data_IF_039008421893
#
_entry.id   IF_039008421893
#
_cell.length_a   1.000
_cell.length_b   1.000
_cell.length_c   1.000
_cell.angle_alpha   90.00
_cell.angle_beta   90.00
_cell.angle_gamma   90.00
#
_symmetry.space_group_name_H-M   'P 1'
#
loop_
_entity.id
_entity.type
_entity.pdbx_description
1 polymer ?
#
# COMPACT_ATOMS: atom_id res chain seq x y z
N UNK A 1 14.49 8.70 20.14
CA UNK A 1 14.53 9.80 19.97
C UNK A 1 14.11 10.36 18.09
N UNK A 2 14.94 10.31 17.82
CA UNK A 2 15.65 10.48 16.43
C UNK A 2 14.13 10.03 15.86
N UNK A 3 13.65 8.66 15.60
CA UNK A 3 12.79 8.10 15.13
C UNK A 3 11.66 8.57 15.41
N UNK A 4 11.20 9.63 16.92
CA UNK A 4 9.81 9.88 16.95
C UNK A 4 9.75 11.53 16.02
N UNK A 5 11.02 11.83 16.04
CA UNK A 5 10.53 13.28 15.34
C UNK A 5 10.71 13.23 13.68
N UNK A 6 11.00 12.20 13.02
CA UNK A 6 11.08 12.08 11.43
C UNK A 6 9.69 11.48 11.65
N UNK A 7 8.88 10.80 12.34
CA UNK A 7 7.70 9.95 12.51
C UNK A 7 6.65 11.03 12.48
N UNK A 8 6.96 11.98 13.58
CA UNK A 8 6.14 13.26 13.69
C UNK A 8 6.03 14.30 12.22
N UNK A 9 7.21 14.45 11.65
CA UNK A 9 7.34 14.91 10.43
C UNK A 9 6.77 14.28 9.14
N UNK A 10 6.58 12.80 8.99
CA UNK A 10 6.09 12.02 8.30
C UNK A 10 4.76 11.98 8.46
N UNK A 11 4.01 12.58 9.74
CA UNK A 11 2.45 12.71 10.41
C UNK A 11 2.10 13.76 9.30
N UNK A 12 2.97 15.26 8.97
CA UNK A 12 2.37 15.86 7.69
C UNK A 12 1.86 15.58 6.56
N UNK A 13 2.25 14.04 6.21
CA UNK A 13 1.63 13.56 5.09
C UNK A 13 -0.34 13.76 4.78
N UNK A 14 -0.78 13.28 6.54
CA UNK A 14 -1.96 13.29 6.24
C UNK A 14 -2.91 15.16 6.19
N UNK A 15 -1.53 15.89 6.52
CA UNK A 15 -2.14 17.50 6.06
C UNK A 15 -2.16 17.78 4.69
N UNK A 16 -0.91 17.57 3.82
CA UNK A 16 -0.90 17.61 2.52
C UNK A 16 -1.99 17.19 1.53
N UNK A 17 -2.32 15.43 2.23
CA UNK A 17 -3.40 15.14 1.86
C UNK A 17 -4.79 15.73 1.62
N UNK A 18 -4.80 16.14 2.81
CA UNK A 18 -6.49 16.67 3.15
C UNK A 18 -6.09 18.57 2.71
N UNK A 19 -4.56 19.30 2.28
CA UNK A 19 -5.05 20.32 1.59
C UNK A 19 -5.06 19.72 0.17
N UNK A 20 -4.56 18.83 -0.40
CA UNK A 20 -4.58 18.75 -1.89
C UNK A 20 -6.14 18.40 -2.34
N UNK A 21 -6.79 17.52 -1.31
CA UNK A 21 -8.36 16.96 -2.01
C UNK A 21 -8.84 18.92 -1.59
N UNK A 22 -8.82 19.40 -0.52
CA UNK A 22 -9.38 20.68 -1.19
C UNK A 22 -8.91 21.27 -2.30
N UNK A 23 -8.19 21.80 -2.95
CA UNK A 23 -7.80 22.52 -4.02
C UNK A 23 -8.28 22.10 -5.42
N UNK A 24 -8.89 20.72 -5.20
CA UNK A 24 -8.91 19.95 -6.71
C UNK A 24 -10.59 19.72 -6.15
N UNK A 25 -10.80 19.51 -7.78
CA UNK A 25 -12.51 19.27 -8.02
C UNK A 25 -12.83 17.43 -7.80
N UNK A 26 -13.87 17.49 -7.13
CA UNK A 26 -13.86 15.80 -6.95
C UNK A 26 -13.92 14.69 -8.41
N UNK A 27 -13.88 15.17 -9.47
CA UNK A 27 -13.56 14.62 -10.66
C UNK A 27 -11.72 14.50 -10.65
N UNK A 28 -10.72 15.29 -9.76
CA UNK A 28 -9.48 14.96 -10.22
C UNK A 28 -8.75 14.94 -8.78
N UNK A 29 -9.39 14.30 -7.84
CA UNK A 29 -8.97 14.70 -6.54
C UNK A 29 -7.96 13.31 -6.29
N UNK A 30 -8.30 12.26 -7.01
CA UNK A 30 -7.34 10.88 -7.42
C UNK A 30 -6.32 11.14 -7.65
N UNK A 31 -6.59 12.02 -8.69
CA UNK A 31 -4.74 12.58 -9.65
C UNK A 31 -4.33 13.22 -8.68
N UNK A 32 -4.77 14.06 -7.95
CA UNK A 32 -3.84 15.25 -7.21
C UNK A 32 -3.47 14.12 -5.86
N UNK A 33 -3.83 13.73 -5.39
CA UNK A 33 -3.25 12.66 -3.90
C UNK A 33 -2.63 11.86 -4.82
N UNK A 34 -2.60 11.16 -5.65
CA UNK A 34 -1.88 10.38 -6.51
C UNK A 34 -0.44 11.11 -6.71
N UNK A 35 -0.70 12.58 -7.52
CA UNK A 35 0.65 12.61 -7.21
C UNK A 35 1.49 13.41 -5.99
N UNK A 36 0.98 14.06 -5.19
CA UNK A 36 0.80 14.10 -4.00
C UNK A 36 1.99 12.87 -2.94
N UNK A 37 1.40 11.78 -3.26
CA UNK A 37 1.90 10.35 -2.52
C UNK A 37 2.87 9.99 -3.55
N UNK A 38 3.18 10.11 -5.11
CA UNK A 38 3.93 9.57 -5.84
C UNK A 38 5.50 10.34 -5.28
N UNK A 39 5.60 11.04 -4.12
CA UNK A 39 6.57 11.35 -3.11
C UNK A 39 7.27 10.15 -2.21
N UNK A 40 6.32 9.10 -2.42
CA UNK A 40 7.05 8.27 -2.13
C UNK A 40 8.09 7.14 -2.91
N UNK A 41 8.77 7.54 -4.08
CA UNK A 41 9.56 7.70 -5.40
C UNK A 41 11.22 8.10 -4.45
N UNK A 42 10.92 9.12 -3.28
CA UNK A 42 12.09 9.81 -2.52
C UNK A 42 13.01 8.64 -1.92
N UNK A 43 12.17 7.19 -1.59
CA UNK A 43 12.73 6.37 -0.65
C UNK A 43 13.35 5.17 -1.94
N UNK A 44 12.87 5.50 -3.17
CA UNK A 44 14.36 4.99 -4.17
C UNK A 44 15.03 5.86 -4.81
N UNK A 45 15.13 6.71 -4.50
CA UNK A 45 15.68 8.09 -4.78
C UNK A 45 17.19 7.55 -3.56
N UNK A 46 16.44 8.12 -2.29
CA UNK A 46 17.36 7.71 -1.13
C UNK A 46 18.35 6.29 -1.12
N UNK A 47 18.04 5.05 -1.70
CA UNK A 47 18.63 3.82 -1.84
C UNK A 47 19.73 4.23 -2.91
N UNK A 48 19.73 5.48 -3.68
CA UNK A 48 20.58 5.31 -4.67
C UNK A 48 21.56 6.58 -4.06
N UNK A 49 20.86 7.58 -3.27
CA UNK A 49 21.58 9.24 -3.09
C UNK A 49 22.74 8.69 -1.68
N UNK A 50 21.46 7.86 -1.13
CA UNK A 50 22.28 7.79 0.85
C UNK A 50 23.93 6.90 0.81
N UNK A 51 24.07 6.32 -0.22
CA UNK A 51 25.19 5.35 0.08
C UNK A 51 26.64 6.71 -0.55
N UNK A 52 26.00 6.93 -2.14
CA UNK A 52 26.89 7.91 -2.33
C UNK A 52 27.63 9.17 -1.20
N UNK A 53 26.50 9.36 -0.26
CA UNK A 53 26.99 10.41 0.54
C UNK A 53 27.42 9.84 1.34
N UNK A 54 27.38 8.37 2.00
CA UNK A 54 28.23 7.82 2.80
C UNK A 54 29.42 7.28 2.49
N UNK A 55 29.68 7.10 1.27
CA UNK A 55 30.91 6.85 0.72
C UNK A 55 31.68 8.08 0.41
N UNK A 56 31.87 9.56 0.24
CA UNK A 56 32.15 10.73 0.00
C UNK A 56 32.20 11.32 1.22
N UNK A 57 31.29 11.32 2.10
CA UNK A 57 31.12 12.55 3.33
C UNK A 57 31.03 11.54 4.53
N UNK A 58 30.83 10.73 4.56
CA UNK A 58 30.03 9.82 6.13
C UNK A 58 29.07 9.94 6.25
N UNK A 59 28.68 8.53 7.11
CA UNK A 59 27.33 8.65 7.44
C UNK A 59 26.51 9.52 7.94
N UNK A 60 27.30 10.40 9.18
CA UNK A 60 26.42 12.00 10.13
C UNK A 60 26.02 12.67 8.63
N UNK A 61 27.02 12.62 7.69
CA UNK A 61 26.23 13.37 6.39
C UNK A 61 24.67 13.44 5.60
N UNK A 62 24.39 12.38 6.05
CA UNK A 62 23.52 11.72 5.24
C UNK A 62 22.18 12.62 5.88
N UNK A 63 21.65 12.25 7.04
CA UNK A 63 20.53 12.89 7.96
C UNK A 63 20.60 14.83 7.74
N UNK A 64 21.49 15.48 7.49
CA UNK A 64 22.35 16.75 7.63
C UNK A 64 21.66 16.84 6.26
N UNK A 65 22.30 16.60 5.26
CA UNK A 65 21.70 16.74 3.56
C UNK A 65 20.15 16.55 4.04
N UNK A 66 19.23 15.39 3.92
CA UNK A 66 17.86 15.56 4.16
C UNK A 66 17.45 16.67 4.92
N UNK A 67 18.13 17.26 5.90
CA UNK A 67 17.38 17.82 7.16
C UNK A 67 17.43 19.06 5.83
N UNK A 68 19.13 19.65 5.66
CA UNK A 68 18.58 20.83 4.47
C UNK A 68 17.44 20.62 3.43
N UNK A 69 17.41 19.58 2.31
CA UNK A 69 16.41 19.37 1.43
C UNK A 69 14.83 19.46 1.86
N UNK A 70 14.73 19.22 3.21
CA UNK A 70 13.44 19.27 3.93
C UNK A 70 13.34 20.69 4.09
N UNK A 71 14.44 21.67 4.84
CA UNK A 71 14.41 23.08 4.79
C UNK A 71 13.97 23.84 3.69
N UNK A 72 14.89 23.27 2.85
CA UNK A 72 14.62 23.92 1.32
C UNK A 72 13.33 23.54 0.59
N UNK A 73 12.12 22.49 1.02
CA UNK A 73 11.48 22.27 0.23
C UNK A 73 9.85 22.98 1.10
N UNK A 74 10.55 23.22 2.67
CA UNK A 74 9.41 24.16 3.76
C UNK A 74 9.82 25.48 3.21
N UNK A 75 10.57 25.83 2.96
CA UNK A 75 11.10 27.28 2.82
C UNK A 75 9.93 27.99 1.17
N UNK A 76 10.25 27.04 0.47
CA UNK A 76 9.63 26.86 -0.79
C UNK A 76 7.99 26.97 -1.09
N UNK A 77 7.70 25.84 0.12
CA UNK A 77 6.02 25.80 0.21
C UNK A 77 5.84 26.91 0.52
N UNK A 78 6.36 27.45 1.95
CA UNK A 78 5.83 28.53 2.60
C UNK A 78 6.02 30.33 1.42
N UNK A 79 6.61 30.22 0.25
CA UNK A 79 6.74 31.19 -0.37
C UNK A 79 5.96 30.95 -2.06
N UNK A 80 5.74 29.79 -2.43
CA UNK A 80 5.06 29.43 -3.55
C UNK A 80 3.66 29.14 -3.14
N UNK A 81 3.37 29.07 -2.09
CA UNK A 81 1.74 28.66 -1.66
C UNK A 81 1.13 29.88 -1.58
N UNK A 82 -0.36 29.87 -1.89
CA UNK A 82 -1.90 30.54 -1.43
C UNK A 82 -2.45 30.63 -0.33
N UNK A 83 -3.32 30.65 0.18
CA UNK A 83 -3.99 30.58 1.14
C UNK A 83 -5.14 31.06 0.75
N UNK A 84 -6.73 29.98 0.43
CA UNK A 84 -7.67 30.32 0.08
C UNK A 84 -8.55 30.48 1.49
N UNK A 85 -9.88 31.16 1.84
CA UNK A 85 -10.51 31.46 2.58
C UNK A 85 -11.76 30.37 2.42
N UNK A 86 -11.66 29.69 1.83
CA UNK A 86 -12.92 28.76 1.45
C UNK A 86 -12.59 27.61 1.99
N UNK A 87 -10.61 27.31 2.20
CA UNK A 87 -10.70 26.08 2.08
C UNK A 87 -10.19 26.46 3.99
N UNK A 88 -10.54 27.01 4.55
CA UNK A 88 -10.23 27.28 5.78
C UNK A 88 -11.04 25.97 6.62
N UNK A 89 -9.92 25.39 7.75
CA UNK A 89 -10.93 24.27 8.68
C UNK A 89 -10.90 25.27 9.90
N UNK A 90 -12.07 24.95 10.58
CA UNK A 90 -12.59 25.80 12.21
C UNK A 90 -11.31 24.94 13.47
N UNK A 91 -10.63 25.53 13.82
CA UNK A 91 -9.76 24.98 14.99
C UNK A 91 -10.12 24.30 16.02
N UNK A 92 -11.23 23.87 16.47
CA UNK A 92 -12.24 23.60 16.89
C UNK A 92 -12.51 22.38 17.59
N UNK A 93 -12.01 21.32 16.93
CA UNK A 93 -12.18 19.48 16.49
C UNK A 93 -10.94 19.17 17.60
N UNK A 94 -12.31 18.51 18.71
CA UNK A 94 -11.41 18.12 19.75
C UNK A 94 -10.69 16.78 19.48
N UNK A 95 -9.39 16.00 20.24
CA UNK A 95 -9.02 14.84 19.75
C UNK A 95 -10.54 13.72 20.21
N UNK A 96 -11.18 13.84 21.13
CA UNK A 96 -12.44 13.11 21.18
C UNK A 96 -13.21 13.07 20.27
N UNK A 97 -13.44 14.07 19.43
CA UNK A 97 -14.16 13.97 18.24
C UNK A 97 -13.12 13.16 17.12
N UNK A 98 -11.92 13.20 16.96
CA UNK A 98 -11.64 12.72 16.17
C UNK A 98 -11.59 11.24 16.49
N UNK A 99 -11.12 10.63 17.22
CA UNK A 99 -11.15 8.99 18.09
C UNK A 99 -12.85 8.70 17.83
N UNK A 100 -14.17 9.56 17.76
CA UNK A 100 -14.86 9.09 17.38
C UNK A 100 -15.02 8.24 15.89
N UNK A 101 -14.20 8.61 14.65
CA UNK A 101 -14.23 7.81 13.95
C UNK A 101 -14.04 6.74 13.80
N UNK A 102 -13.18 6.22 14.60
CA UNK A 102 -12.70 4.93 15.16
C UNK A 102 -13.93 4.03 15.26
N UNK A 103 -15.34 4.65 15.78
CA UNK A 103 -16.78 4.17 16.15
C UNK A 103 -17.14 3.76 15.11
N UNK A 104 -16.45 4.20 13.06
CA UNK A 104 -16.72 3.88 12.35
C UNK A 104 -16.59 2.41 11.29
N UNK A 105 -17.31 1.66 11.31
CA UNK A 105 -16.51 0.30 10.53
C UNK A 105 -16.44 0.51 9.33
N UNK A 106 -16.56 1.83 8.53
CA UNK A 106 -16.30 1.74 7.18
C UNK A 106 -14.49 2.49 7.27
N UNK A 107 -14.46 3.27 8.37
CA UNK A 107 -12.91 3.66 8.56
C UNK A 107 -11.95 2.43 8.31
N UNK A 108 -12.64 1.44 9.43
CA UNK A 108 -11.57 0.05 9.79
C UNK A 108 -11.86 -0.44 7.97
N UNK A 109 -12.76 -0.56 7.15
CA UNK A 109 -12.75 -1.07 5.82
C UNK A 109 -11.70 -0.14 5.17
N UNK A 110 -10.90 0.68 5.21
CA UNK A 110 -10.63 1.38 4.29
C UNK A 110 -8.72 1.14 5.15
N UNK A 111 -8.71 1.10 6.51
CA UNK A 111 -7.31 1.55 7.24
C UNK A 111 -7.69 -0.38 7.04
N UNK A 112 -8.15 -1.50 6.75
CA UNK A 112 -7.64 -2.75 6.29
C UNK A 112 -7.43 -2.66 4.94
N UNK A 113 -7.63 -2.13 3.65
CA UNK A 113 -7.36 -2.15 2.60
C UNK A 113 -5.76 -1.24 2.48
N UNK A 114 -6.21 -0.39 3.12
CA UNK A 114 -4.63 0.42 3.46
C UNK A 114 -3.31 -0.43 4.04
N UNK A 115 -3.54 -0.95 4.88
CA UNK A 115 -2.46 -1.90 5.71
C UNK A 115 -1.94 -2.78 4.86
N UNK A 116 -2.75 -3.41 3.73
CA UNK A 116 -2.31 -4.16 2.51
C UNK A 116 -1.32 -3.37 1.48
N UNK A 117 -1.94 -2.10 0.54
CA UNK A 117 -1.69 -1.77 -0.02
C UNK A 117 0.19 -0.66 0.16
N UNK A 118 -0.07 -0.32 1.45
CA UNK A 118 0.80 0.34 2.08
C UNK A 118 1.15 0.04 3.18
N UNK A 119 0.69 -0.98 3.75
CA UNK A 119 1.63 -1.70 4.88
C UNK A 119 2.60 -2.76 4.65
N UNK A 120 1.81 -3.77 3.62
CA UNK A 120 2.52 -4.68 2.73
C UNK A 120 3.17 -4.13 1.86
N UNK A 121 3.28 -3.35 1.23
CA UNK A 121 4.16 -2.21 0.78
C UNK A 121 5.61 -2.53 1.14
N UNK A 122 5.56 -1.32 2.17
CA UNK A 122 6.78 -1.33 3.29
C UNK A 122 7.36 -2.56 3.47
N UNK A 123 6.38 -3.94 4.14
CA UNK A 123 6.69 -4.68 4.89
C UNK A 123 7.68 -5.50 3.51
N UNK A 124 7.30 -5.63 2.38
CA UNK A 124 7.48 -6.64 0.98
C UNK A 124 9.32 -5.59 1.07
N UNK A 125 9.14 -4.35 0.53
CA UNK A 125 10.03 -3.70 -0.09
C UNK A 125 11.33 -3.89 1.15
N UNK A 126 10.85 -4.60 2.55
CA UNK A 126 12.36 -4.29 3.56
C UNK A 126 12.72 -5.61 3.46
N UNK A 127 11.38 -7.02 3.22
CA UNK A 127 11.68 -8.15 3.10
C UNK A 127 12.72 -8.51 1.59
N UNK A 128 12.22 -8.21 0.55
CA UNK A 128 12.17 -8.80 -0.65
C UNK A 128 14.23 -8.90 -1.16
N UNK A 129 15.24 -8.05 -0.54
CA UNK A 129 16.39 -8.50 -0.60
C UNK A 129 16.77 -9.27 0.42
N UNK A 130 16.16 -9.56 1.37
CA UNK A 130 16.69 -10.30 2.15
C UNK A 130 15.83 -12.64 1.51
N UNK A 131 15.06 -12.05 0.89
CA UNK A 131 14.20 -12.78 -0.07
C UNK A 131 14.82 -13.44 -0.76
N UNK A 132 15.51 -13.06 -1.90
CA UNK A 132 16.44 -13.01 -2.98
C UNK A 132 17.75 -13.87 -2.24
N UNK A 133 18.62 -13.49 -1.98
CA UNK A 133 19.63 -13.88 -1.13
C UNK A 133 19.41 -15.08 -0.39
N UNK A 134 18.05 -15.33 0.42
CA UNK A 134 18.13 -16.57 0.85
C UNK A 134 17.21 -17.84 0.06
N UNK A 135 17.04 -17.34 -0.70
CA UNK A 135 15.61 -18.15 -0.82
C UNK A 135 16.44 -18.55 -2.44
N UNK A 136 16.82 -17.57 -3.59
CA UNK A 136 17.44 -17.52 -5.02
C UNK A 136 19.01 -17.90 -4.72
N UNK A 137 19.59 -17.49 -3.73
CA UNK A 137 20.91 -17.70 -4.10
C UNK A 137 21.75 -16.40 -4.16
N UNK A 138 20.95 -15.14 -4.64
CA UNK A 138 21.75 -14.25 -5.38
C UNK A 138 22.75 -13.50 -4.62
N UNK A 139 23.55 -12.83 -4.59
CA UNK A 139 24.59 -11.76 -4.00
C UNK A 139 23.48 -10.66 -3.82
N UNK A 140 23.68 -9.78 -2.91
CA UNK A 140 23.44 -8.58 -2.28
C UNK A 140 23.17 -7.37 -3.49
N UNK A 141 23.74 -7.39 -4.25
CA UNK A 141 23.91 -6.23 -4.91
C UNK A 141 22.74 -6.90 -6.17
N UNK A 142 22.53 -8.62 -6.53
CA UNK A 142 21.49 -8.16 -8.09
C UNK A 142 20.08 -8.47 -6.69
N UNK A 143 20.52 -8.82 -5.94
CA UNK A 143 19.04 -9.20 -4.81
C UNK A 143 18.96 -7.87 -4.62
N UNK A 144 19.54 -6.78 -4.30
CA UNK A 144 18.61 -5.08 -4.42
C UNK A 144 18.24 -4.63 -5.63
N UNK A 145 18.93 -5.09 -6.66
CA UNK A 145 18.43 -4.44 -8.04
C UNK A 145 16.86 -5.07 -7.92
N UNK A 146 16.96 -6.44 -7.92
CA UNK A 146 15.38 -7.42 -8.08
C UNK A 146 14.56 -7.10 -7.22
N UNK A 147 14.92 -6.72 -6.04
CA UNK A 147 13.79 -5.53 -4.71
C UNK A 147 13.27 -4.13 -6.02
N UNK A 148 14.58 -3.89 -5.97
CA UNK A 148 14.00 -2.17 -6.73
C UNK A 148 13.21 -2.10 -7.48
N UNK A 149 13.12 -3.44 -8.42
CA UNK A 149 11.83 -3.42 -9.61
C UNK A 149 10.44 -3.29 -8.78
N UNK A 150 10.06 -4.03 -7.47
CA UNK A 150 9.34 -3.55 -6.64
C UNK A 150 8.59 -2.16 -6.56
N UNK A 151 9.84 -1.43 -6.20
CA UNK A 151 9.37 0.02 -5.04
C UNK A 151 9.65 1.03 -6.40
N UNK A 152 10.09 0.81 -7.38
CA UNK A 152 10.42 1.95 -8.32
C UNK A 152 8.81 2.02 -8.98
N UNK A 153 7.93 1.30 -9.41
CA UNK A 153 6.59 1.36 -10.04
C UNK A 153 5.83 2.25 -8.68
N UNK A 154 5.94 1.09 -7.69
CA UNK A 154 5.39 1.82 -6.58
C UNK A 154 5.25 3.40 -5.89
N UNK A 155 5.84 4.12 -6.51
CA UNK A 155 6.07 5.61 -6.39
C UNK A 155 5.75 6.53 -7.78
N UNK A 156 6.24 5.95 -8.33
CA UNK A 156 5.61 6.65 -9.96
C UNK A 156 4.21 6.70 -10.32
N UNK A 157 3.58 5.32 -10.29
CA UNK A 157 2.30 4.49 -10.99
C UNK A 157 1.25 5.10 -10.03
N UNK A 158 1.48 5.74 -8.58
CA UNK A 158 0.51 6.23 -7.75
C UNK A 158 -0.81 7.44 -8.39
N UNK A 159 0.26 8.05 -9.21
CA UNK A 159 -0.15 9.20 -9.88
C UNK A 159 -1.64 8.21 -10.51
N UNK A 160 -0.92 7.55 -11.81
CA UNK A 160 -1.48 6.70 -12.65
C UNK A 160 -2.66 6.27 -12.20
N UNK A 161 -2.77 5.71 -10.73
CA UNK A 161 -3.18 4.68 -9.99
C UNK A 161 -4.78 5.62 -9.28
N UNK A 162 -4.22 7.02 -9.12
CA UNK A 162 -5.44 8.03 -8.96
C UNK A 162 -6.05 8.82 -9.85
N UNK A 163 -5.83 8.81 -10.98
CA UNK A 163 -6.53 9.17 -12.45
C UNK A 163 -7.53 7.78 -12.90
N UNK A 164 -6.62 6.70 -12.75
CA UNK A 164 -7.75 5.95 -13.03
C UNK A 164 -9.18 5.60 -11.97
N UNK A 165 -8.91 6.09 -10.42
CA UNK A 165 -9.41 5.99 -9.81
C UNK A 165 -10.44 7.09 -9.94
N UNK A 166 -9.94 8.55 -10.65
CA UNK A 166 -10.97 9.22 -10.76
C UNK A 166 -11.97 9.07 -11.97
N UNK A 167 -11.32 8.13 -13.21
CA UNK A 167 -12.38 7.51 -14.17
C UNK A 167 -13.17 6.67 -13.88
N UNK A 168 -12.61 5.42 -13.50
CA UNK A 168 -13.48 4.05 -12.98
C UNK A 168 -14.13 4.19 -11.37
N UNK A 169 -13.39 4.94 -10.71
CA UNK A 169 -14.13 4.91 -9.40
C UNK A 169 -13.31 3.90 -8.43
N UNK A 170 -13.18 4.89 -6.96
CA UNK A 170 -12.51 4.40 -6.16
C UNK A 170 -12.88 2.79 -6.24
N UNK A 171 -13.80 2.40 -5.79
CA UNK A 171 -14.71 0.98 -5.91
C UNK A 171 -13.88 0.06 -6.97
N UNK A 172 -13.76 0.57 -8.68
CA UNK A 172 -13.78 -0.75 -9.21
C UNK A 172 -11.85 -0.88 -9.32
N UNK A 173 -11.33 0.11 -9.11
CA UNK A 173 -10.12 -0.09 -9.35
C UNK A 173 -9.04 -0.63 -7.31
N UNK A 174 -9.68 -0.69 -6.92
CA UNK A 174 -9.41 -1.23 -5.31
C UNK A 174 -9.74 -2.41 -5.64
N UNK A 175 -10.82 -2.87 -6.17
CA UNK A 175 -11.01 -4.30 -6.25
C UNK A 175 -10.20 -5.03 -7.18
N UNK A 176 -10.17 -4.42 -8.72
CA UNK A 176 -9.25 -5.37 -8.82
C UNK A 176 -7.55 -5.06 -8.51
N UNK A 177 -7.13 -4.13 -7.75
CA UNK A 177 -5.75 -4.14 -7.12
C UNK A 177 -5.73 -5.10 -6.52
N UNK A 178 -7.05 -5.87 -5.68
CA UNK A 178 -6.93 -6.68 -4.51
C UNK A 178 -6.99 -8.12 -5.06
N UNK A 179 -7.71 -8.42 -6.46
CA UNK A 179 -7.58 -9.62 -6.92
C UNK A 179 -6.56 -9.61 -7.63
N UNK A 180 -5.55 -8.68 -8.56
CA UNK A 180 -4.43 -9.29 -8.55
C UNK A 180 -3.68 -9.47 -7.81
N UNK A 181 -3.73 -8.61 -7.10
CA UNK A 181 -2.87 -9.21 -5.40
C UNK A 181 -3.23 -10.23 -5.09
N UNK A 182 -3.98 -11.17 -5.25
CA UNK A 182 -4.48 -11.88 -4.50
C UNK A 182 -3.85 -12.98 -5.66
N UNK A 183 -4.41 -13.01 -6.64
CA UNK A 183 -3.89 -13.83 -7.76
C UNK A 183 -1.58 -14.09 -7.84
N UNK A 184 -1.24 -13.00 -7.58
CA UNK A 184 0.29 -13.29 -7.56
C UNK A 184 0.93 -13.77 -6.52
N UNK A 185 -0.03 -13.09 -5.38
CA UNK A 185 0.00 -13.70 -3.71
C UNK A 185 -0.04 -15.51 -3.95
N UNK A 186 -1.22 -15.74 -3.69
CA UNK A 186 -1.48 -16.91 -4.24
C UNK A 186 -0.15 -17.96 -4.94
N UNK A 187 0.44 -17.32 -6.48
CA UNK A 187 1.47 -17.92 -7.13
C UNK A 187 2.46 -18.41 -6.35
N UNK A 188 3.08 -16.79 -5.70
CA UNK A 188 4.21 -16.64 -5.10
C UNK A 188 4.46 -17.20 -3.28
N UNK A 189 2.97 -17.66 -2.80
CA UNK A 189 2.86 -18.51 -2.06
C UNK A 189 3.43 -20.24 -1.59
N UNK A 190 3.42 -20.35 -2.92
CA UNK A 190 3.67 -21.86 -3.28
C UNK A 190 5.36 -22.03 -2.95
N UNK A 191 5.78 -23.07 -1.94
CA UNK A 191 7.16 -23.37 -1.44
C UNK A 191 8.06 -24.06 -3.07
N UNK A 192 8.96 -23.98 -3.18
CA UNK A 192 9.83 -25.45 -3.71
C UNK A 192 9.47 -26.47 -3.14
N UNK A 193 8.31 -27.47 -4.36
CA UNK A 193 8.55 -28.63 -3.99
C UNK A 193 8.47 -29.65 -4.54
N UNK A 194 9.07 -31.25 -4.09
CA UNK A 194 9.35 -31.90 -5.03
C UNK A 194 7.92 -32.86 -4.35
N UNK A 195 7.19 -33.11 -5.64
CA UNK A 195 6.45 -34.20 -5.63
C UNK A 195 6.58 -35.50 -6.36
N UNK A 196 6.46 -36.74 -5.90
CA UNK A 196 6.09 -37.86 -6.61
C UNK A 196 5.20 -38.82 -6.60
N UNK A 197 4.68 -38.87 -7.93
CA UNK A 197 3.56 -39.89 -8.59
C UNK A 197 4.09 -41.22 -8.56
N UNK A 198 3.24 -42.01 -7.99
CA UNK A 198 3.44 -43.21 -8.76
C UNK A 198 2.63 -43.72 -9.64
N UNK A 199 3.24 -43.83 -10.75
CA UNK A 199 2.58 -43.85 -12.31
C UNK A 199 2.16 -45.50 -12.81
N UNK A 200 1.98 -45.90 -13.71
CA UNK A 200 2.09 -47.11 -14.41
C UNK A 200 3.64 -47.65 -14.93
N UNK A 201 4.29 -46.58 -15.51
CA UNK A 201 5.50 -46.60 -15.45
C UNK A 201 6.68 -46.79 -14.25
N UNK A 202 6.33 -46.61 -13.07
CA UNK A 202 7.15 -46.34 -11.60
C UNK A 202 6.89 -44.90 -11.66
N UNK A 203 8.05 -44.60 -10.26
CA UNK A 203 7.78 -43.47 -9.89
C UNK A 203 8.34 -42.06 -10.80
N UNK A 204 7.74 -41.01 -10.73
CA UNK A 204 7.76 -39.82 -11.41
C UNK A 204 7.57 -39.23 -10.82
N UNK A 205 9.10 -38.26 -10.51
CA UNK A 205 9.48 -36.87 -9.30
C UNK A 205 8.98 -35.98 -10.63
N UNK A 206 8.66 -34.68 -10.08
CA UNK A 206 8.38 -33.39 -10.35
C UNK A 206 8.22 -32.31 -9.57
N UNK A 207 9.29 -31.63 -9.92
CA UNK A 207 9.79 -30.15 -9.16
C UNK A 207 8.79 -28.95 -9.75
N UNK A 208 8.07 -28.30 -8.37
CA UNK A 208 8.15 -27.35 -8.86
C UNK A 208 8.23 -26.29 -7.95
N UNK A 209 8.60 -25.47 -9.03
CA UNK A 209 9.47 -24.27 -8.75
C UNK A 209 9.31 -23.21 -8.99
N UNK A 210 9.27 -21.67 -8.23
CA UNK A 210 9.24 -20.75 -8.81
C UNK A 210 10.62 -20.15 -9.22
N UNK A 211 11.10 -19.75 -10.75
CA UNK A 211 11.88 -19.14 -11.21
C UNK A 211 12.32 -17.50 -10.56
N UNK A 212 13.35 -17.43 -10.36
CA UNK A 212 13.42 -16.14 -9.59
C UNK A 212 12.90 -15.31 -10.98
N UNK A 213 12.72 -15.21 -12.27
CA UNK A 213 12.10 -14.41 -12.87
C UNK A 213 10.43 -14.27 -13.04
N UNK A 214 10.36 -15.21 -12.72
CA UNK A 214 8.88 -15.24 -13.09
C UNK A 214 8.60 -14.72 -11.25
N UNK A 215 8.99 -14.77 -10.45
CA UNK A 215 8.70 -13.99 -8.88
C UNK A 215 9.28 -12.80 -8.91
N UNK A 216 10.24 -12.75 -9.90
CA UNK A 216 10.26 -11.21 -10.50
C UNK A 216 9.14 -9.99 -10.88
N UNK A 217 8.81 -11.15 -11.83
CA UNK A 217 7.43 -10.48 -12.15
C UNK A 217 6.30 -10.35 -11.78
N UNK A 218 5.70 -11.24 -11.28
CA UNK A 218 5.05 -11.40 -9.95
C UNK A 218 4.78 -10.38 -9.34
N UNK A 219 6.10 -10.18 -8.60
CA UNK A 219 5.99 -9.09 -7.39
C UNK A 219 6.59 -7.33 -8.16
N UNK A 220 6.74 -7.68 -9.37
CA UNK A 220 6.64 -6.12 -10.00
C UNK A 220 5.27 -5.88 -10.47
N UNK A 221 3.86 -6.88 -10.44
CA UNK A 221 2.80 -6.48 -10.82
C UNK A 221 2.19 -6.16 -9.57
N UNK A 222 2.31 -6.93 -8.30
CA UNK A 222 2.00 -6.56 -7.23
C UNK A 222 2.28 -5.19 -7.00
N UNK A 223 3.81 -5.02 -6.85
CA UNK A 223 4.23 -3.29 -7.12
C UNK A 223 3.22 -2.03 -7.60
N UNK A 224 3.01 -2.38 -8.53
CA UNK A 224 1.87 -1.65 -9.51
C UNK A 224 0.86 -1.51 -9.11
N UNK A 225 -0.03 -2.70 -8.41
CA UNK A 225 -1.36 -3.17 -8.18
C UNK A 225 -1.30 -2.19 -6.82
N UNK A 226 -0.45 -2.49 -5.79
CA UNK A 226 -0.54 -1.91 -4.38
C UNK A 226 -0.05 -0.41 -4.48
N UNK A 227 0.26 0.15 -5.90
CA UNK A 227 0.53 1.23 -6.16
C UNK A 227 -0.63 2.00 -6.54
N UNK A 228 -1.67 1.41 -7.66
CA UNK A 228 -2.69 1.93 -7.81
C UNK A 228 -4.00 2.02 -6.35
N UNK A 229 -3.75 0.97 -5.44
CA UNK A 229 -4.48 0.39 -4.43
C UNK A 229 -4.19 1.83 -3.36
N UNK A 230 -3.28 2.34 -3.06
CA UNK A 230 -2.79 2.87 -2.10
C UNK A 230 -3.50 4.88 -2.72
N UNK A 231 -3.51 4.70 -4.27
CA UNK A 231 -4.27 6.19 -4.46
C UNK A 231 -5.76 5.98 -4.53
N UNK A 232 -6.40 4.78 -5.10
CA UNK A 232 -7.98 4.46 -4.97
C UNK A 232 -7.94 4.58 -3.52
N UNK A 233 -7.93 4.27 -2.23
CA UNK A 233 -8.17 4.02 -1.30
C UNK A 233 -8.09 5.32 -0.80
N UNK A 234 -7.07 6.38 -0.97
CA UNK A 234 -7.43 7.70 -0.43
C UNK A 234 -8.31 8.45 -1.18
N UNK A 235 -8.49 7.88 -2.50
CA UNK A 235 -9.89 8.49 -3.58
C UNK A 235 -11.09 7.95 -2.64
N UNK A 236 -11.12 6.90 -2.33
CA UNK A 236 -12.43 6.35 -1.37
C UNK A 236 -12.76 7.28 -0.17
N UNK A 237 -11.67 7.73 0.70
CA UNK A 237 -11.35 8.87 1.83
C UNK A 237 -12.25 9.65 1.34
N UNK A 238 -11.78 10.81 0.09
CA UNK A 238 -12.10 11.85 -0.61
C UNK A 238 -13.69 11.98 -1.11
N UNK A 239 -13.95 10.58 -1.36
CA UNK A 239 -15.62 10.41 -1.85
C UNK A 239 -16.62 10.40 -0.52
N UNK A 240 -16.00 9.40 0.34
CA UNK A 240 -16.69 9.19 1.38
C UNK A 240 -16.77 10.03 2.98
N UNK A 241 -15.45 10.26 2.80
CA UNK A 241 -15.23 11.35 3.71
C UNK A 241 -15.10 13.03 3.39
N UNK A 242 -15.52 14.03 2.84
CA UNK A 242 -15.21 15.14 2.03
C UNK A 242 -14.88 16.40 3.15
N UNK A 243 -15.48 16.29 4.19
CA UNK A 243 -15.65 17.23 5.01
C UNK A 243 -14.47 16.63 6.32
N UNK A 244 -14.36 15.22 6.58
CA UNK A 244 -13.42 14.64 7.39
C UNK A 244 -12.07 14.51 7.01
N UNK A 245 -11.92 14.27 5.65
CA UNK A 245 -10.44 13.51 4.80
C UNK A 245 -9.22 13.55 5.89
N UNK A 246 -8.86 14.35 6.41
CA UNK A 246 -7.78 14.83 7.28
C UNK A 246 -7.59 13.94 8.58
N UNK A 247 -8.60 13.85 9.54
CA UNK A 247 -8.97 13.05 10.14
C UNK A 247 -8.72 11.36 9.83
N UNK A 248 -9.67 11.28 9.07
CA UNK A 248 -10.23 9.51 8.58
C UNK A 248 -8.84 9.57 7.67
N UNK A 249 -7.98 10.21 6.76
CA UNK A 249 -6.65 9.93 5.94
C UNK A 249 -4.87 9.27 7.16
N UNK A 250 -5.34 10.25 8.09
CA UNK A 250 -4.42 10.55 9.39
C UNK A 250 -4.79 8.67 9.84
N UNK A 251 -5.78 8.68 10.32
CA UNK A 251 -5.92 7.09 10.87
C UNK A 251 -5.63 5.86 9.48
N UNK A 252 -6.13 6.01 9.07
CA UNK A 252 -5.92 5.18 7.52
C UNK A 252 -4.55 4.65 7.87
N UNK A 253 -3.65 6.57 7.64
CA UNK A 253 -2.57 5.92 7.39
C UNK A 253 -1.47 5.80 8.60
N UNK A 254 -1.88 5.69 9.81
CA UNK A 254 -1.36 4.98 10.88
C UNK A 254 -1.57 3.67 11.20
N UNK A 255 -2.87 3.15 10.78
CA UNK A 255 -2.78 1.82 10.65
C UNK A 255 -2.22 1.29 9.64
N UNK A 256 -1.67 1.59 8.09
CA UNK A 256 -1.13 1.44 6.77
C UNK A 256 0.74 1.45 7.52
N UNK A 257 1.02 2.39 8.46
CA UNK A 257 2.21 2.47 9.00
C UNK A 257 2.40 1.26 10.03
N UNK A 258 1.87 1.16 10.82
CA UNK A 258 1.44 0.09 11.75
C UNK A 258 1.83 -1.32 11.14
N UNK A 259 0.94 -1.59 9.72
CA UNK A 259 1.20 -2.74 9.31
C UNK A 259 2.74 -2.82 8.64
N UNK A 260 3.33 -1.72 8.29
CA UNK A 260 4.68 -2.01 7.59
C UNK A 260 5.53 -1.70 8.75
N UNK A 261 5.35 -1.95 9.90
CA UNK A 261 6.42 -2.44 10.84
C UNK A 261 5.78 -3.85 11.31
N UNK A 262 4.77 -3.89 11.45
CA UNK A 262 3.83 -5.28 12.24
C UNK A 262 4.60 -6.58 11.21
N UNK A 263 4.17 -6.45 9.83
CA UNK A 263 4.27 -7.56 8.96
C UNK A 263 5.56 -8.26 9.02
N UNK A 264 6.86 -6.86 8.70
CA UNK A 264 8.16 -7.42 8.71
C UNK A 264 8.28 -8.60 10.21
N UNK A 265 8.15 -8.43 10.91
CA UNK A 265 8.36 -9.41 12.23
C UNK A 265 7.29 -10.54 12.29
N UNK A 266 6.06 -10.11 11.50
CA UNK A 266 5.46 -11.76 11.37
C UNK A 266 5.74 -12.73 10.71
N UNK A 267 6.74 -12.24 9.07
CA UNK A 267 7.44 -12.61 8.05
C UNK A 267 8.17 -13.60 9.37
N UNK A 268 9.19 -12.78 9.75
CA UNK A 268 10.43 -13.61 10.53
C UNK A 268 9.43 -14.27 11.36
N UNK A 269 8.99 -14.03 12.11
CA UNK A 269 8.07 -15.54 13.19
C UNK A 269 7.74 -16.68 12.11
N UNK A 270 7.20 -16.05 11.58
CA UNK A 270 6.38 -17.39 10.25
C UNK A 270 7.68 -18.09 9.46
N UNK A 271 8.70 -17.73 9.27
CA UNK A 271 9.80 -18.46 8.65
C UNK A 271 10.42 -19.30 10.06
N UNK A 272 10.44 -18.71 10.77
CA UNK A 272 11.20 -19.09 11.88
C UNK A 272 10.58 -20.32 12.71
N UNK A 273 8.98 -20.31 12.56
CA UNK A 273 7.64 -21.66 13.32
C UNK A 273 8.02 -22.64 11.64
N UNK A 274 7.78 -21.91 10.48
CA UNK A 274 7.58 -23.44 9.54
C UNK A 274 8.53 -23.56 8.83
N UNK A 275 9.84 -23.10 8.87
CA UNK A 275 10.94 -23.10 7.90
C UNK A 275 10.56 -22.95 6.27
N UNK A 276 8.98 -22.56 6.04
CA UNK A 276 9.15 -21.99 4.90
C UNK A 276 9.51 -20.54 4.81
N UNK A 277 10.20 -20.51 3.65
CA UNK A 277 10.28 -18.57 3.40
C UNK A 277 9.05 -17.87 2.59
N UNK A 278 8.47 -18.71 2.12
CA UNK A 278 7.22 -18.64 1.09
C UNK A 278 5.83 -17.98 2.08
N UNK A 279 5.72 -18.59 3.38
CA UNK A 279 5.08 -18.03 4.31
C UNK A 279 4.55 -16.66 4.49
N UNK A 280 5.73 -15.98 4.50
CA UNK A 280 5.55 -14.47 4.01
C UNK A 280 4.01 -14.20 2.81
N UNK A 281 4.49 -14.62 1.55
CA UNK A 281 2.89 -14.34 1.01
C UNK A 281 2.26 -14.88 0.85
N UNK A 282 2.10 -16.33 2.07
CA UNK A 282 0.90 -17.18 2.16
C UNK A 282 0.48 -16.51 3.75
N UNK A 283 0.83 -15.39 4.16
CA UNK A 283 0.54 -14.01 5.00
C UNK A 283 -0.39 -13.16 4.34
N UNK A 284 0.27 -12.45 3.55
CA UNK A 284 -0.35 -11.43 2.98
C UNK A 284 -1.39 -11.91 2.23
N UNK A 285 -1.36 -12.69 1.24
CA UNK A 285 -2.37 -13.74 0.31
C UNK A 285 -3.34 -13.82 1.60
N UNK A 286 -3.34 -14.13 2.70
CA UNK A 286 -4.73 -14.50 4.25
C UNK A 286 -5.16 -13.12 4.31
N UNK A 287 -4.65 -11.75 4.52
CA UNK A 287 -4.74 -10.63 4.61
C UNK A 287 -5.52 -10.43 3.28
N UNK A 288 -4.97 -10.26 2.23
CA UNK A 288 -6.07 -9.87 1.21
C UNK A 288 -7.07 -10.91 0.79
N UNK A 289 -7.13 -11.68 1.56
CA UNK A 289 -8.65 -12.45 1.26
C UNK A 289 -9.38 -11.92 1.99
N UNK A 290 -9.26 -11.59 3.35
CA UNK A 290 -9.87 -10.79 4.14
C UNK A 290 -10.82 -9.71 3.65
N UNK A 291 -9.66 -8.69 3.31
CA UNK A 291 -10.34 -7.93 2.31
C UNK A 291 -11.52 -7.93 1.37
N UNK A 292 -11.13 -8.87 0.56
CA UNK A 292 -12.11 -9.60 -0.58
C UNK A 292 -13.22 -9.79 0.25
N UNK A 293 -13.35 -10.49 1.23
CA UNK A 293 -14.54 -10.93 1.72
C UNK A 293 -15.54 -10.06 2.43
N UNK A 294 -14.66 -8.75 2.77
CA UNK A 294 -15.46 -7.78 3.30
C UNK A 294 -16.04 -6.85 2.66
N UNK A 295 -14.98 -6.29 1.48
CA UNK A 295 -15.67 -6.09 0.50
C UNK A 295 -17.10 -6.52 -0.19
N UNK A 296 -16.89 -7.77 -0.73
CA UNK A 296 -17.96 -8.56 -1.17
C UNK A 296 -19.24 -8.27 -0.17
N UNK A 297 -19.18 -8.33 1.16
CA UNK A 297 -19.96 -8.68 1.91
C UNK A 297 -20.99 -6.98 2.21
N UNK A 298 -19.77 -6.22 2.11
CA UNK A 298 -20.51 -4.59 2.38
C UNK A 298 -20.65 -4.12 1.20
N UNK A 299 -20.10 -4.49 -0.07
CA UNK A 299 -20.72 -3.34 -0.97
C UNK A 299 -21.26 -3.74 -1.96
N UNK A 300 -20.85 -5.11 -2.37
CA UNK A 300 -21.14 -6.57 -3.44
C UNK A 300 -22.62 -7.09 -3.31
N UNK A 301 -22.66 -7.70 -2.28
CA UNK A 301 -23.85 -8.32 -1.58
C UNK A 301 -24.96 -7.35 -1.57
N UNK A 302 -24.36 -5.91 -1.17
CA UNK A 302 -25.49 -5.30 -0.25
C UNK A 302 -25.93 -4.07 -1.74
N UNK A 303 -25.20 -4.00 -3.13
CA UNK A 303 -26.06 -3.58 -4.34
C UNK A 303 -27.10 -4.89 -5.13
N UNK A 304 -26.48 -5.96 -4.82
CA UNK A 304 -27.43 -6.85 -5.70
C UNK A 304 -29.21 -7.21 -4.88
N UNK A 305 -28.47 -6.81 -3.48
CA UNK A 305 -30.34 -7.04 -2.93
C UNK A 305 -31.03 -5.97 -2.90
N UNK A 306 -30.09 -4.30 -2.89
CA UNK A 306 -30.64 -3.26 -3.45
C UNK A 306 -31.23 -3.31 -5.11
N UNK A 307 -30.52 -3.68 -5.79
CA UNK A 307 -31.53 -4.27 -6.97
C UNK A 307 -32.32 -5.30 -7.44
N UNK A 308 -32.58 -5.93 -6.49
CA UNK A 308 -33.47 -6.93 -6.65
C UNK A 308 -34.64 -6.57 -6.83
N UNK A 309 -35.34 -6.40 -7.74
CA UNK A 309 -36.91 -5.92 -7.83
C UNK A 309 -37.57 -6.77 -6.65
N UNK A 310 -38.70 -5.95 -5.74
CA UNK A 310 -39.69 -6.39 -5.05
C UNK A 310 -40.15 -7.45 -6.16
N UNK A 311 -40.13 -8.66 -5.20
CA UNK A 311 -40.81 -10.08 -6.22
C UNK A 311 -42.44 -9.32 -6.14
N UNK A 312 -42.87 -9.19 -7.58
CA UNK A 312 -44.19 -8.76 -7.55
C UNK A 312 -45.07 -9.89 -6.67
N UNK A 313 -45.67 -8.93 -6.01
CA UNK A 313 -46.67 -9.63 -4.91
C UNK A 313 -47.46 -10.51 -5.80
N UNK A 314 -47.80 -11.66 -5.60
CA UNK A 314 -48.16 -12.88 -6.57
C UNK A 314 -49.78 -12.42 -6.61
N UNK A 315 -50.21 -11.91 -7.25
CA UNK A 315 -51.48 -11.83 -8.02
C UNK A 315 -51.78 -12.59 -8.61
N UNK A 316 -52.45 -13.67 -8.09
CA UNK A 316 -53.27 -14.30 -8.89
C UNK A 316 -53.96 -15.48 -7.80
N UNK A 317 -55.34 -15.66 -7.50
CA UNK A 317 -56.00 -16.34 -6.49
C UNK A 317 -56.30 -16.41 -5.42
#
# INVERSE_FOLDING_TARGET
VIGLFVGLAGGSFSVGIAYCARWFEKSRQGMAMGVFGAGNSGAAVTKLVAPAIVVAYGWTMVPQVYAAAMLVTALLFWFFTYDDPAHKVPSHVTVREQLRALKDPVVWKYCQYYSIVFGGYVALALWMTKYYVSEYGFDLKTAALLATAFSLPGGVLRAVGGWLSDHWGAHRVTWWVLWVSWICLFLMSYPNTEFTVQTVNGPQTWHLHLTAEVFTVLLFIVGVAFAFGKASVFKYISDDYPHNIGVISGIVGLIGGLGGFLLPIMFGALVDLTGIRTSAFMLMYGVVWVSLIWMYFTEVRKLDLMMKPAQAADTLE
#
